data_IF_952620740902
#
_entry.id   IF_952620740902
#
_cell.length_a   1.000
_cell.length_b   1.000
_cell.length_c   1.000
_cell.angle_alpha   90.00
_cell.angle_beta   90.00
_cell.angle_gamma   90.00
#
_symmetry.space_group_name_H-M   'P 1'
#
loop_
_entity.id
_entity.type
_entity.pdbx_description
1 polymer ?
#
# COMPACT_ATOMS: atom_id res chain seq x y z
N UNK A 1 0.18 -11.73 36.52
CA UNK A 1 0.32 -10.42 36.39
C UNK A 1 0.40 -10.24 34.95
N UNK A 2 -0.89 -10.32 33.81
CA UNK A 2 -0.72 -10.64 32.43
C UNK A 2 -0.87 -9.04 31.99
N UNK A 3 0.36 -8.86 31.29
CA UNK A 3 0.08 -6.95 30.78
C UNK A 3 -0.80 -7.45 29.60
N UNK A 4 -1.55 -6.40 29.14
CA UNK A 4 -2.36 -6.60 27.98
C UNK A 4 -1.35 -6.23 26.84
N UNK A 5 -1.44 -6.95 25.45
CA UNK A 5 -1.08 -6.91 24.83
C UNK A 5 -0.73 -5.35 24.36
N UNK A 6 -1.79 -4.75 24.77
CA UNK A 6 -2.20 -3.53 24.10
C UNK A 6 -1.01 -2.34 24.66
N UNK A 7 -0.19 -2.42 25.74
CA UNK A 7 1.15 -1.73 26.67
C UNK A 7 2.12 -1.69 25.70
N UNK A 8 2.09 -2.60 25.20
CA UNK A 8 3.29 -2.57 24.45
C UNK A 8 3.31 -2.18 22.95
N UNK A 9 2.39 -1.77 22.59
CA UNK A 9 1.83 -0.71 20.79
C UNK A 9 2.80 0.77 21.49
N UNK A 10 3.54 0.73 20.14
CA UNK A 10 4.24 2.16 20.07
C UNK A 10 3.12 3.03 19.85
N UNK A 11 2.59 4.46 20.50
CA UNK A 11 2.26 5.76 19.89
C UNK A 11 2.04 6.49 18.48
N UNK A 12 1.03 6.82 18.10
CA UNK A 12 1.35 7.75 17.10
C UNK A 12 2.60 8.99 16.94
N UNK A 13 3.45 9.47 16.27
CA UNK A 13 3.93 10.42 16.59
C UNK A 13 4.45 11.40 15.21
N UNK A 14 4.21 12.44 15.23
CA UNK A 14 4.15 13.47 14.45
C UNK A 14 6.29 13.70 14.52
N UNK A 15 6.89 13.38 14.72
CA UNK A 15 8.44 13.59 15.05
C UNK A 15 8.53 13.28 13.20
N UNK A 16 9.80 14.28 13.03
CA UNK A 16 10.08 14.24 11.47
C UNK A 16 9.06 14.44 10.67
N UNK A 17 8.15 14.54 11.10
CA UNK A 17 6.97 14.84 9.47
C UNK A 17 7.45 16.55 9.11
N UNK A 18 7.28 16.50 7.58
CA UNK A 18 7.96 17.58 7.41
C UNK A 18 6.33 18.18 6.08
N UNK A 19 6.07 19.28 5.67
CA UNK A 19 5.08 19.16 4.41
C UNK A 19 5.68 19.36 3.39
N UNK A 20 4.90 18.62 2.80
CA UNK A 20 5.12 18.92 0.76
C UNK A 20 4.07 19.83 0.17
N UNK A 21 4.36 20.11 -0.99
CA UNK A 21 3.60 20.50 -1.73
C UNK A 21 3.92 19.57 -3.02
N UNK A 22 2.33 18.91 -2.66
CA UNK A 22 2.43 18.05 -4.29
C UNK A 22 2.32 18.88 -5.73
N UNK A 23 2.46 17.71 -6.92
CA UNK A 23 2.62 18.68 -8.21
C UNK A 23 0.73 18.89 -8.57
N UNK A 24 -0.11 18.98 -8.01
CA UNK A 24 -1.40 18.99 -8.62
C UNK A 24 -1.81 20.77 -6.95
N UNK A 25 -0.44 21.14 -6.60
CA UNK A 25 -0.98 22.05 -5.73
C UNK A 25 -1.30 21.64 -4.43
N UNK A 26 -2.02 20.56 -3.81
CA UNK A 26 -2.10 19.80 -2.32
C UNK A 26 -0.79 20.19 -1.64
N UNK A 27 -1.31 20.18 -0.41
CA UNK A 27 -0.23 20.43 0.80
C UNK A 27 -0.49 18.79 1.42
N UNK A 28 0.89 18.02 1.61
CA UNK A 28 0.37 16.98 2.83
C UNK A 28 1.80 16.83 3.36
N UNK A 29 1.59 16.16 4.78
CA UNK A 29 2.38 15.72 5.86
C UNK A 29 3.40 14.39 5.01
N UNK A 30 4.51 14.54 5.72
CA UNK A 30 5.26 13.21 5.10
C UNK A 30 6.29 13.43 5.69
N UNK A 31 7.31 11.94 5.58
CA UNK A 31 8.60 11.69 6.49
C UNK A 31 9.62 12.21 5.28
N UNK A 32 9.45 11.55 3.95
CA UNK A 32 10.44 11.46 2.91
C UNK A 32 10.28 12.15 2.21
N UNK A 33 10.12 13.15 1.23
CA UNK A 33 9.45 14.11 0.14
C UNK A 33 9.85 13.20 -1.25
N UNK A 34 10.90 12.52 -1.28
CA UNK A 34 11.09 11.53 -2.67
C UNK A 34 10.74 10.63 -2.50
N UNK A 35 10.52 9.62 -1.35
CA UNK A 35 9.73 9.00 -1.40
C UNK A 35 7.76 9.33 -2.08
N UNK A 36 7.25 10.17 -1.04
CA UNK A 36 5.97 10.52 -1.35
C UNK A 36 5.98 10.96 -2.95
N UNK A 37 6.84 11.61 -3.62
CA UNK A 37 7.01 11.96 -5.01
C UNK A 37 6.69 10.89 -5.80
N UNK A 38 7.26 9.77 -5.48
CA UNK A 38 7.50 8.90 -6.26
C UNK A 38 5.95 8.23 -6.27
N UNK A 39 5.45 7.55 -5.06
CA UNK A 39 4.30 7.30 -4.57
C UNK A 39 3.20 8.29 -5.82
N UNK A 40 3.27 9.68 -5.22
CA UNK A 40 2.23 10.55 -6.22
C UNK A 40 2.29 9.82 -7.66
N UNK A 41 3.48 9.94 -8.06
CA UNK A 41 3.56 9.51 -9.73
C UNK A 41 3.18 8.11 -10.15
N UNK A 42 3.07 6.99 -9.32
CA UNK A 42 2.25 6.04 -9.67
C UNK A 42 0.69 6.10 -9.38
N UNK A 43 0.73 6.50 -8.62
CA UNK A 43 -1.03 6.24 -8.09
C UNK A 43 -1.64 7.75 -9.06
N UNK A 44 -0.90 8.78 -9.19
CA UNK A 44 -1.66 9.85 -10.04
C UNK A 44 -1.49 10.20 -11.52
N UNK A 45 0.01 10.15 -11.46
CA UNK A 45 0.45 10.01 -13.30
C UNK A 45 0.44 8.97 -13.66
N UNK A 46 0.98 7.90 -13.53
CA UNK A 46 0.45 6.64 -14.07
C UNK A 46 -1.03 5.77 -14.00
N UNK A 47 -1.34 6.07 -12.92
CA UNK A 47 -2.47 6.04 -12.35
C UNK A 47 -2.84 4.48 -12.53
N UNK A 48 -1.86 4.01 -11.67
CA UNK A 48 -1.74 2.21 -11.26
C UNK A 48 -2.86 1.95 -10.72
N UNK A 49 -4.12 2.29 -10.40
CA UNK A 49 -5.23 1.62 -9.75
C UNK A 49 -6.77 1.57 -10.16
N UNK A 50 -6.11 2.35 -11.63
CA UNK A 50 -7.66 2.35 -12.18
C UNK A 50 -7.21 1.81 -13.59
N UNK A 51 -6.15 0.46 -13.12
CA UNK A 51 -6.09 -0.23 -15.03
C UNK A 51 -6.78 -1.61 -14.61
N UNK A 52 -6.99 -2.49 -15.68
CA UNK A 52 -7.56 -3.31 -15.75
C UNK A 52 -9.24 -3.41 -15.29
N UNK A 53 -9.82 -2.29 -15.22
CA UNK A 53 -11.34 -2.34 -14.91
C UNK A 53 -11.51 -2.52 -13.56
N UNK A 54 -10.78 -1.93 -12.36
CA UNK A 54 -11.18 -0.98 -11.45
C UNK A 54 -11.79 0.10 -11.87
N UNK A 55 -13.12 -0.26 -10.95
CA UNK A 55 -13.96 1.12 -10.74
C UNK A 55 -14.52 1.21 -9.63
N UNK A 56 -14.88 2.65 -8.83
CA UNK A 56 -14.83 3.17 -7.99
C UNK A 56 -17.00 3.89 -8.70
N UNK A 57 -17.22 3.15 -8.03
CA UNK A 57 -18.84 4.04 -7.81
C UNK A 57 -19.01 4.85 -6.77
N UNK A 58 -19.77 5.96 -6.80
CA UNK A 58 -20.30 7.03 -5.84
C UNK A 58 -20.99 6.60 -4.28
N UNK A 59 -20.72 6.30 -3.24
CA UNK A 59 -21.22 5.65 -2.39
C UNK A 59 -20.43 4.58 -2.21
N UNK A 60 -18.65 3.85 -2.70
CA UNK A 60 -18.43 2.94 -2.41
C UNK A 60 -17.58 2.97 -0.61
N UNK A 61 -17.50 1.66 -0.47
CA UNK A 61 -16.59 1.48 0.47
C UNK A 61 -15.15 1.24 0.16
N UNK A 62 -14.11 1.61 0.73
CA UNK A 62 -12.90 1.28 0.00
C UNK A 62 -12.07 0.79 1.49
N UNK A 63 -11.51 -0.40 1.62
CA UNK A 63 -10.45 -0.99 2.38
C UNK A 63 -9.07 -0.42 2.14
N UNK A 64 -8.39 0.70 2.39
CA UNK A 64 -6.74 0.40 2.02
C UNK A 64 -5.77 0.36 3.17
N UNK A 65 -5.31 -1.35 2.92
CA UNK A 65 -4.51 -1.60 3.89
C UNK A 65 -3.23 -1.70 3.39
N UNK A 66 -2.68 -0.65 4.65
CA UNK A 66 -0.87 -0.19 3.90
C UNK A 66 -1.19 1.19 3.14
N UNK A 67 -2.42 2.31 4.17
CA UNK A 67 -2.36 3.21 3.65
C UNK A 67 -1.09 4.53 3.72
N UNK A 68 -0.14 4.47 4.89
CA UNK A 68 1.25 4.80 4.48
C UNK A 68 0.73 6.37 5.01
N UNK A 69 0.70 7.43 4.10
CA UNK A 69 0.34 8.45 4.36
C UNK A 69 -0.69 9.05 3.87
N UNK A 70 -1.33 8.07 3.02
CA UNK A 70 -3.00 8.56 3.10
C UNK A 70 -3.38 8.73 0.96
N UNK A 71 -2.35 8.46 0.45
CA UNK A 71 -2.27 9.47 -0.92
C UNK A 71 -3.33 8.04 -1.28
N UNK A 72 -3.54 7.02 -1.49
CA UNK A 72 -4.50 6.18 -1.79
C UNK A 72 -6.02 6.34 -1.37
N UNK A 73 -5.85 7.29 -0.27
CA UNK A 73 -7.12 7.73 0.32
C UNK A 73 -7.87 9.32 -0.53
N UNK A 74 -6.49 9.95 -0.39
CA UNK A 74 -6.62 11.56 -1.38
C UNK A 74 -7.23 10.90 -2.96
N UNK A 75 -6.90 9.72 -3.55
CA UNK A 75 -7.06 9.23 -4.77
C UNK A 75 -8.61 8.82 -4.67
N UNK A 76 -9.03 7.68 -3.90
CA UNK A 76 -10.48 7.65 -3.87
C UNK A 76 -11.51 9.00 -3.76
N UNK A 77 -10.73 10.23 -3.40
CA UNK A 77 -11.40 11.31 -2.56
C UNK A 77 -11.75 12.05 -3.77
N UNK A 78 -11.12 12.10 -4.89
CA UNK A 78 -10.79 12.71 -5.75
C UNK A 78 -11.77 11.89 -6.67
N UNK A 79 -12.33 10.60 -6.69
CA UNK A 79 -13.11 9.80 -7.35
C UNK A 79 -14.43 9.99 -7.59
N UNK A 80 -15.14 9.67 -6.23
CA UNK A 80 -16.06 9.78 -5.65
C UNK A 80 -16.57 11.22 -4.68
N UNK A 81 -17.77 11.24 -5.27
CA UNK A 81 -18.82 12.39 -4.41
C UNK A 81 -19.50 12.21 -2.82
N UNK A 82 -19.04 10.63 -2.90
CA UNK A 82 -19.26 10.46 -1.09
C UNK A 82 -18.74 9.03 -1.13
N UNK A 83 -18.62 8.22 -0.01
CA UNK A 83 -17.91 6.94 0.20
C UNK A 83 -17.46 7.01 1.44
N UNK A 84 -16.82 5.53 1.87
CA UNK A 84 -16.32 5.12 3.51
C UNK A 84 -15.09 4.76 3.50
N UNK A 85 -14.37 4.75 4.14
CA UNK A 85 -12.91 4.60 3.67
C UNK A 85 -12.08 3.82 4.95
N UNK A 86 -11.83 2.59 4.99
CA UNK A 86 -11.16 2.38 5.98
C UNK A 86 -9.59 2.25 5.89
N UNK A 87 -8.92 2.94 6.42
CA UNK A 87 -7.16 2.93 5.80
C UNK A 87 -6.55 2.62 7.40
N UNK A 88 -5.71 1.28 6.84
CA UNK A 88 -5.00 0.74 8.35
C UNK A 88 -3.38 1.14 7.82
N UNK A 89 -3.05 2.13 8.89
CA UNK A 89 -1.05 1.92 9.01
C UNK A 89 -0.95 1.85 10.01
N UNK A 90 0.28 0.67 10.22
CA UNK A 90 0.63 0.08 11.63
C UNK A 90 1.75 1.39 12.12
N UNK A 91 2.42 2.28 11.17
CA UNK A 91 3.59 2.64 11.38
C UNK A 91 3.10 4.20 12.19
N UNK A 92 3.90 4.46 13.49
CA UNK A 92 3.17 5.71 14.21
C UNK A 92 3.68 6.58 13.66
N UNK A 93 4.27 7.01 12.88
CA UNK A 93 4.57 7.94 11.94
C UNK A 93 4.09 8.50 10.92
N UNK A 94 3.62 7.27 10.22
CA UNK A 94 3.65 7.61 8.99
C UNK A 94 1.49 7.91 9.20
N UNK A 95 1.15 6.90 10.16
CA UNK A 95 -0.12 6.82 10.93
C UNK A 95 -0.52 8.45 11.19
N UNK A 96 0.28 8.90 11.95
CA UNK A 96 0.31 10.59 11.95
C UNK A 96 0.56 11.74 10.78
N UNK A 97 0.96 11.17 9.99
CA UNK A 97 0.89 11.69 8.52
C UNK A 97 -0.51 11.58 7.95
N UNK A 98 -0.58 10.56 7.78
CA UNK A 98 -2.22 9.89 7.46
C UNK A 98 -3.36 10.80 8.16
N UNK A 99 -3.11 10.78 9.42
CA UNK A 99 -4.05 11.76 10.05
C UNK A 99 -4.42 12.80 9.46
N UNK A 100 -3.31 13.68 9.35
CA UNK A 100 -3.08 14.76 9.01
C UNK A 100 -3.43 15.31 7.60
N UNK A 101 -3.71 14.08 6.40
CA UNK A 101 -3.57 14.44 5.25
C UNK A 101 -4.40 14.02 4.55
N UNK A 102 -5.44 13.36 5.60
CA UNK A 102 -6.66 12.96 4.80
C UNK A 102 -8.15 13.74 5.37
N UNK A 103 -7.47 14.37 6.78
CA UNK A 103 -8.61 15.29 7.17
C UNK A 103 -9.28 16.65 6.09
N UNK A 104 -9.00 16.38 5.10
CA UNK A 104 -9.25 17.35 4.46
C UNK A 104 -10.48 16.78 3.41
N UNK A 105 -11.56 15.73 3.52
CA UNK A 105 -12.06 15.12 2.45
C UNK A 105 -13.45 14.99 3.44
N UNK A 106 -14.53 16.17 3.30
CA UNK A 106 -15.61 16.27 4.45
C UNK A 106 -16.67 15.26 3.47
N UNK A 107 -16.54 15.18 2.70
CA UNK A 107 -17.41 14.08 1.85
C UNK A 107 -17.16 12.66 1.95
N UNK A 108 -15.91 12.55 2.97
CA UNK A 108 -15.51 10.89 2.79
C UNK A 108 -15.99 10.71 4.48
N UNK A 109 -16.49 9.50 4.22
CA UNK A 109 -16.71 9.25 5.94
C UNK A 109 -15.18 8.55 5.69
N UNK A 110 -14.06 8.37 7.01
CA UNK A 110 -12.96 8.22 7.52
C UNK A 110 -12.83 7.59 8.34
N UNK A 111 -12.54 5.99 8.62
CA UNK A 111 -12.07 5.53 9.63
C UNK A 111 -10.98 5.37 9.34
N UNK A 112 -9.73 5.50 10.76
CA UNK A 112 -8.67 5.69 10.83
C UNK A 112 -7.88 4.02 11.98
N UNK A 113 -7.66 3.28 11.50
CA UNK A 113 -7.37 1.33 12.04
C UNK A 113 -5.66 2.15 11.97
N UNK A 114 -5.36 2.70 13.09
CA UNK A 114 -3.20 2.45 13.72
C UNK A 114 -3.01 1.00 14.19
N UNK A 115 -3.28 0.25 13.18
CA UNK A 115 -2.92 -1.29 12.69
C UNK A 115 -2.45 -2.13 11.94
N UNK A 116 -1.68 -3.07 11.66
CA UNK A 116 -1.13 -3.09 10.33
C UNK A 116 -2.83 -4.57 10.07
N UNK A 117 -3.03 -5.43 8.89
CA UNK A 117 -3.99 -6.39 8.54
C UNK A 117 -3.03 -7.72 9.32
N UNK A 118 -3.65 -8.59 9.29
CA UNK A 118 -2.73 -10.05 9.81
C UNK A 118 -3.45 -11.56 9.79
N UNK A 119 -3.20 -12.38 10.07
CA UNK A 119 -4.06 -13.44 10.44
C UNK A 119 -4.56 -13.59 11.55
N UNK A 120 -4.28 -12.95 12.44
CA UNK A 120 -5.07 -13.12 14.03
C UNK A 120 -4.49 -11.22 14.22
N UNK A 121 -5.49 -11.13 15.60
CA UNK A 121 -5.08 -10.25 16.15
C UNK A 121 -3.87 -10.19 17.39
N UNK A 122 -3.16 -9.06 17.52
CA UNK A 122 -1.76 -9.02 18.38
C UNK A 122 -1.08 -7.63 18.19
N UNK A 123 0.12 -8.45 18.00
CA UNK A 123 1.38 -7.47 17.69
C UNK A 123 2.40 -7.96 17.20
N UNK A 124 3.16 -7.28 16.46
CA UNK A 124 4.29 -7.46 15.27
C UNK A 124 5.59 -6.49 15.62
N UNK A 125 6.53 -6.77 15.52
CA UNK A 125 7.32 -5.63 15.42
C UNK A 125 7.76 -5.74 14.10
N UNK A 126 8.10 -4.35 13.58
CA UNK A 126 8.24 -3.94 12.17
C UNK A 126 9.67 -3.38 12.25
N UNK A 127 10.07 -3.43 10.85
CA UNK A 127 11.30 -2.89 10.85
C UNK A 127 11.01 -1.82 9.83
N UNK A 128 10.95 -0.59 10.33
CA UNK A 128 10.73 1.08 9.99
C UNK A 128 11.69 1.92 9.40
N UNK A 129 11.62 1.90 7.97
CA UNK A 129 12.18 2.92 7.64
C UNK A 129 11.82 4.78 7.28
N UNK A 130 12.08 5.70 7.91
CA UNK A 130 11.74 6.48 8.00
C UNK A 130 12.12 7.71 6.39
N UNK A 131 13.40 7.14 5.46
CA UNK A 131 13.61 7.48 4.51
C UNK A 131 13.40 6.60 3.26
N UNK A 132 12.36 6.01 3.53
CA UNK A 132 11.43 5.11 2.74
C UNK A 132 10.58 4.17 3.15
N UNK A 133 9.63 5.14 3.53
CA UNK A 133 8.42 4.68 5.01
C UNK A 133 7.69 3.80 4.20
N UNK A 134 7.32 3.81 2.19
CA UNK A 134 6.88 2.60 2.05
C UNK A 134 7.38 1.28 2.19
N UNK A 135 8.56 1.43 2.19
CA UNK A 135 9.57 0.02 2.63
C UNK A 135 9.63 -0.60 3.59
N UNK A 136 8.67 -0.17 4.30
CA UNK A 136 8.51 -0.82 6.17
C UNK A 136 7.88 -2.04 6.35
N UNK A 137 8.07 -2.76 6.73
CA UNK A 137 8.00 -4.63 6.59
C UNK A 137 8.33 -4.91 8.25
N UNK A 138 7.02 -5.81 8.67
CA UNK A 138 7.50 -7.09 9.71
C UNK A 138 8.18 -8.34 9.24
N UNK A 139 8.39 -8.25 7.63
CA UNK A 139 9.05 -9.31 7.11
C UNK A 139 10.55 -8.30 6.72
N UNK A 140 11.65 -7.85 7.10
CA UNK A 140 12.41 -7.18 6.73
C UNK A 140 13.08 -7.97 5.62
N UNK A 141 13.33 -7.40 3.93
CA UNK A 141 14.10 -8.49 3.18
C UNK A 141 15.79 -7.55 3.35
N UNK A 142 17.17 -8.61 3.52
CA UNK A 142 18.18 -8.19 3.68
C UNK A 142 18.71 -9.18 2.30
N UNK A 143 17.83 -9.58 1.54
CA UNK A 143 18.52 -10.64 0.54
C UNK A 143 19.42 -10.08 -0.60
N UNK A 144 20.59 -10.64 -1.29
CA UNK A 144 21.51 -9.96 -2.01
C UNK A 144 20.59 -8.85 -3.36
N UNK A 145 19.63 -9.83 -4.09
CA UNK A 145 18.25 -9.26 -5.11
C UNK A 145 17.61 -8.04 -4.28
N UNK A 146 16.86 -8.25 -3.20
CA UNK A 146 16.31 -6.76 -2.78
C UNK A 146 17.49 -5.51 -2.58
N UNK A 147 18.87 -6.04 -2.05
CA UNK A 147 19.58 -4.93 -2.51
C UNK A 147 20.45 -4.62 -3.90
N UNK A 148 20.04 -5.51 -5.06
CA UNK A 148 20.45 -5.02 -6.03
C UNK A 148 18.94 -4.37 -6.83
N UNK A 149 17.93 -4.50 -6.13
CA UNK A 149 16.68 -3.31 -6.66
C UNK A 149 16.69 -2.43 -5.93
N UNK A 150 17.30 -2.35 -4.99
CA UNK A 150 17.65 -0.66 -3.92
C UNK A 150 18.34 -0.16 -4.85
N UNK A 151 19.49 -0.99 -5.41
CA UNK A 151 20.76 -0.11 -5.89
C UNK A 151 20.09 0.42 -7.01
N UNK A 152 19.53 -0.17 -8.31
CA UNK A 152 19.03 -0.29 -9.35
C UNK A 152 18.28 0.84 -9.16
N UNK A 153 17.54 1.00 -8.51
CA UNK A 153 16.37 2.16 -8.46
C UNK A 153 17.53 3.03 -7.69
N UNK A 154 18.13 3.21 -6.67
CA UNK A 154 18.94 4.58 -6.98
C UNK A 154 19.66 4.92 -8.14
N UNK A 155 20.59 4.18 -8.67
CA UNK A 155 21.08 4.46 -10.29
C UNK A 155 20.20 4.49 -10.85
N UNK A 156 18.49 4.55 -11.14
CA UNK A 156 17.48 4.86 -12.54
C UNK A 156 17.04 6.40 -11.71
N UNK A 157 16.96 6.89 -10.75
CA UNK A 157 16.71 7.88 -10.00
C UNK A 157 17.62 9.20 -10.38
N UNK A 158 19.23 8.76 -10.07
CA UNK A 158 20.28 9.36 -10.54
C UNK A 158 20.32 9.70 -11.70
N UNK A 159 20.07 8.78 -12.72
CA UNK A 159 20.45 8.86 -14.41
C UNK A 159 19.12 9.87 -14.50
N UNK A 160 18.04 9.64 -14.19
CA UNK A 160 16.79 10.64 -14.33
C UNK A 160 16.92 12.02 -13.99
N UNK A 161 17.99 12.61 -12.58
CA UNK A 161 18.02 13.92 -12.71
C UNK A 161 19.42 13.85 -12.91
N UNK A 162 20.06 14.02 -13.30
CA UNK A 162 21.39 14.24 -14.06
C UNK A 162 21.38 14.25 -15.53
N UNK A 163 20.64 13.58 -15.96
CA UNK A 163 20.12 13.22 -17.27
C UNK A 163 21.53 13.22 -18.52
N UNK A 164 21.59 13.60 -19.51
CA UNK A 164 22.85 12.92 -20.37
C UNK A 164 24.24 13.36 -19.28
N UNK A 165 23.57 13.84 -18.42
CA UNK A 165 25.47 13.98 -17.52
C UNK A 165 25.82 12.13 -16.96
N UNK A 166 24.66 11.70 -16.78
CA UNK A 166 25.30 10.58 -15.57
C UNK A 166 26.19 10.24 -16.72
N UNK A 167 26.17 9.94 -17.98
CA UNK A 167 26.91 9.08 -18.57
C UNK A 167 28.62 9.36 -18.91
N UNK A 168 28.94 10.22 -18.12
CA UNK A 168 30.19 10.52 -17.89
C UNK A 168 30.58 10.19 -16.74
N UNK A 169 29.62 9.78 -15.91
CA UNK A 169 30.30 9.44 -14.43
C UNK A 169 31.17 7.85 -14.59
N UNK A 170 31.82 8.15 -14.19
CA UNK A 170 33.09 6.53 -14.14
C UNK A 170 31.94 5.50 -13.55
N UNK A 171 31.47 4.14 -13.63
CA UNK A 171 30.95 3.46 -13.31
C UNK A 171 30.87 2.78 -12.11
N UNK A 172 32.17 3.46 -11.15
CA UNK A 172 32.86 2.90 -9.86
C UNK A 172 32.12 3.62 -8.98
N UNK A 173 32.20 5.49 -9.61
CA UNK A 173 31.83 6.18 -8.45
C UNK A 173 30.36 6.36 -8.39
N UNK A 174 29.51 6.26 -9.66
CA UNK A 174 28.34 5.53 -9.71
C UNK A 174 27.72 4.43 -8.33
N UNK A 175 28.25 3.72 -8.78
CA UNK A 175 28.00 2.22 -7.79
C UNK A 175 28.55 2.89 -6.36
N UNK A 176 29.68 3.50 -6.02
CA UNK A 176 29.91 3.79 -4.41
C UNK A 176 28.80 5.29 -3.90
N UNK A 177 28.37 5.53 -4.68
CA UNK A 177 27.33 6.66 -4.40
C UNK A 177 26.51 5.96 -3.77
N UNK A 178 25.90 4.98 -4.98
CA UNK A 178 24.39 4.30 -4.36
C UNK A 178 24.61 3.40 -3.74
N UNK A 179 25.67 2.91 -3.10
CA UNK A 179 26.01 2.09 -1.55
C UNK A 179 25.93 3.03 -0.79
N UNK A 180 26.69 4.24 -0.46
CA UNK A 180 26.28 5.60 0.48
C UNK A 180 24.81 5.63 0.39
N UNK A 181 24.31 6.43 -0.20
CA UNK A 181 22.86 6.57 -0.45
C UNK A 181 21.78 5.45 0.45
N UNK A 182 21.84 4.54 -0.34
CA UNK A 182 21.43 2.84 -0.09
C UNK A 182 21.40 2.82 1.48
N UNK A 183 22.60 2.75 2.70
CA UNK A 183 22.90 3.02 3.51
C UNK A 183 22.26 4.23 4.28
N UNK A 184 21.90 5.16 3.96
CA UNK A 184 21.31 6.45 4.30
C UNK A 184 19.76 6.45 4.33
N UNK A 185 19.65 5.34 3.12
CA UNK A 185 18.16 5.35 3.19
C UNK A 185 17.74 4.12 3.91
N UNK A 186 18.21 2.53 4.08
CA UNK A 186 18.13 1.90 5.08
C UNK A 186 18.36 2.22 6.72
N UNK A 187 18.54 2.87 7.18
CA UNK A 187 18.26 3.73 7.96
C UNK A 187 17.27 3.07 8.85
N UNK A 188 17.14 2.04 9.56
CA UNK A 188 15.55 1.86 10.22
C UNK A 188 15.68 1.84 11.31
N UNK A 189 14.67 1.94 12.29
CA UNK A 189 13.90 1.74 13.89
C UNK A 189 12.61 0.58 13.55
N UNK A 190 13.36 -0.30 15.04
CA UNK A 190 11.90 -1.53 15.60
C UNK A 190 10.98 -0.68 15.96
N UNK A 191 10.02 -0.86 15.80
CA UNK A 191 8.28 -0.50 16.15
C UNK A 191 7.36 -1.19 16.04
N UNK A 192 6.68 -1.51 17.74
CA UNK A 192 5.70 -2.86 18.44
C UNK A 192 4.18 -2.07 17.76
N UNK A 193 3.86 -2.76 16.55
CA UNK A 193 2.70 -2.30 16.12
C UNK A 193 1.52 -3.22 16.87
N UNK A 194 0.34 -2.45 16.49
CA UNK A 194 -0.67 -3.58 16.48
C UNK A 194 -1.68 -4.32 15.29
N UNK A 195 -1.53 -5.75 15.03
CA UNK A 195 -2.11 -6.39 14.02
C UNK A 195 -3.53 -6.90 14.39
N UNK A 196 -4.71 -6.83 13.49
CA UNK A 196 -6.13 -6.95 13.20
C UNK A 196 -6.10 -7.56 12.45
N UNK A 197 -7.21 -8.57 12.39
CA UNK A 197 -8.21 -9.23 11.26
C UNK A 197 -8.97 -8.42 10.47
N UNK A 198 -8.66 -8.39 9.02
CA UNK A 198 -9.57 -7.64 8.27
C UNK A 198 -11.37 -8.14 8.55
N UNK A 199 -11.56 -9.35 8.94
CA UNK A 199 -12.81 -9.73 9.05
C UNK A 199 -13.26 -9.18 10.62
N UNK A 200 -12.66 -8.88 11.18
CA UNK A 200 -12.86 -8.08 12.64
C UNK A 200 -12.94 -6.66 12.51
N UNK A 201 -12.35 -6.01 12.16
CA UNK A 201 -13.05 -4.99 11.28
C UNK A 201 -14.40 -4.63 10.99
N UNK A 202 -14.73 -5.44 9.81
CA UNK A 202 -15.71 -5.88 8.90
C UNK A 202 -17.11 -6.19 10.22
N UNK A 203 -16.61 -6.82 11.13
CA UNK A 203 -17.82 -7.05 11.94
C UNK A 203 -18.00 -5.93 13.02
N UNK A 204 -16.97 -5.27 12.95
CA UNK A 204 -16.66 -4.12 14.30
C UNK A 204 -17.38 -3.08 13.57
N UNK A 205 -17.21 -2.39 12.49
CA UNK A 205 -18.04 -1.24 11.73
C UNK A 205 -18.84 -1.70 10.97
N UNK A 206 -19.58 -3.42 11.29
CA UNK A 206 -20.77 -3.13 10.41
C UNK A 206 -20.81 -3.23 8.87
N UNK A 207 -19.64 -3.36 8.29
CA UNK A 207 -19.58 -3.23 6.81
C UNK A 207 -20.53 -4.58 6.24
N UNK A 208 -21.23 -3.78 5.48
CA UNK A 208 -21.97 -5.05 4.51
C UNK A 208 -21.34 -5.50 3.18
N UNK A 209 -20.10 -4.27 2.72
CA UNK A 209 -20.00 -4.56 1.49
C UNK A 209 -18.48 -3.33 1.18
N UNK A 210 -17.47 -4.25 0.72
CA UNK A 210 -15.92 -3.53 0.47
C UNK A 210 -16.38 -3.67 -1.24
N UNK A 211 -16.21 -2.20 -1.85
CA UNK A 211 -16.09 -2.44 -3.39
C UNK A 211 -14.59 -2.49 -3.59
N UNK A 212 -14.05 -1.84 -3.14
CA UNK A 212 -12.46 -2.25 -3.33
C UNK A 212 -11.68 -2.28 -2.08
N UNK A 213 -10.63 -3.56 -2.18
CA UNK A 213 -10.00 -3.78 -1.12
C UNK A 213 -8.38 -3.94 -1.99
N UNK A 214 -7.85 -2.53 -1.75
CA UNK A 214 -6.44 -1.96 -1.40
C UNK A 214 -5.11 -2.84 -0.67
N UNK A 215 -4.34 -3.61 -0.85
CA UNK A 215 -3.62 -4.27 -0.06
C UNK A 215 -1.93 -4.09 -0.29
N UNK A 216 -1.10 -3.06 0.12
CA UNK A 216 0.35 -3.23 -0.23
C UNK A 216 0.64 -2.85 1.37
N UNK A 217 1.61 -4.11 1.60
CA UNK A 217 1.42 -4.41 3.52
C UNK A 217 3.38 -4.73 3.20
N UNK A 218 3.82 -4.71 2.15
CA UNK A 218 5.48 -4.77 1.91
C UNK A 218 6.14 -6.67 2.46
N UNK A 219 4.90 -7.21 1.92
CA UNK A 219 5.36 -8.48 2.23
C UNK A 219 4.41 -9.46 3.05
N UNK A 220 3.56 -8.61 3.57
CA UNK A 220 2.78 -9.57 4.39
C UNK A 220 1.21 -9.79 3.68
N UNK A 221 0.86 -10.08 2.73
CA UNK A 221 -0.30 -9.98 2.08
C UNK A 221 -0.81 -11.20 2.38
N UNK A 222 -0.18 -12.15 2.36
CA UNK A 222 -1.14 -13.58 2.44
C UNK A 222 -1.67 -13.48 4.09
N UNK A 223 -0.20 -12.93 4.77
CA UNK A 223 -1.31 -12.92 6.20
C UNK A 223 -2.09 -11.92 6.21
N UNK A 224 -2.19 -10.79 5.57
CA UNK A 224 -3.38 -9.91 5.87
C UNK A 224 -4.72 -10.98 5.07
N UNK A 225 -4.50 -11.43 4.19
CA UNK A 225 -5.72 -12.21 3.43
C UNK A 225 -5.88 -13.58 4.31
N UNK A 226 -5.08 -13.90 4.79
CA UNK A 226 -5.71 -14.99 6.04
C UNK A 226 -6.85 -14.31 6.65
N UNK A 227 -6.51 -13.56 7.57
CA UNK A 227 -7.14 -12.33 8.37
C UNK A 227 -8.65 -12.76 8.02
N UNK A 228 -8.83 -13.04 6.53
CA UNK A 228 -10.65 -12.91 5.71
C UNK A 228 -10.97 -14.36 6.04
N UNK A 229 -11.76 -14.13 6.95
CA UNK A 229 -12.85 -15.69 6.94
C UNK A 229 -13.71 -15.97 5.51
N UNK A 230 -13.69 -17.17 5.66
CA UNK A 230 -14.55 -17.72 4.27
C UNK A 230 -15.86 -16.71 4.17
N UNK A 231 -16.52 -16.48 4.85
CA UNK A 231 -18.04 -15.99 4.42
C UNK A 231 -17.64 -14.38 4.64
N UNK A 232 -16.77 -13.86 5.06
CA UNK A 232 -16.67 -12.24 4.27
C UNK A 232 -16.11 -12.28 2.78
N UNK A 233 -15.59 -13.00 1.87
CA UNK A 233 -15.05 -12.81 0.60
C UNK A 233 -16.18 -12.59 -0.25
N UNK A 234 -17.32 -12.94 -0.01
CA UNK A 234 -18.86 -12.35 -0.79
C UNK A 234 -18.59 -10.66 -0.63
N UNK A 235 -18.54 -10.36 0.05
CA UNK A 235 -18.56 -8.94 0.37
C UNK A 235 -18.06 -8.16 -0.35
N UNK A 236 -16.47 -8.23 -0.78
CA UNK A 236 -15.56 -7.96 -1.40
C UNK A 236 -15.98 -7.93 -2.76
N UNK A 237 -15.48 -6.86 -3.70
CA UNK A 237 -16.01 -6.63 -5.21
C UNK A 237 -15.07 -6.78 -5.96
N UNK A 238 -13.82 -5.81 -5.67
CA UNK A 238 -12.52 -5.58 -6.14
C UNK A 238 -11.51 -5.59 -5.55
N UNK A 239 -10.03 -6.12 -5.83
CA UNK A 239 -9.09 -6.39 -5.35
C UNK A 239 -7.74 -5.47 -6.06
N UNK A 240 -7.01 -4.88 -5.32
CA UNK A 240 -5.63 -4.42 -6.13
C UNK A 240 -4.47 -5.38 -4.51
N UNK A 241 -3.96 -6.00 -5.08
CA UNK A 241 -2.53 -6.40 -4.30
C UNK A 241 -1.21 -6.08 -5.08
N UNK A 242 -0.27 -5.54 -4.50
CA UNK A 242 1.01 -5.35 -4.33
C UNK A 242 1.90 -6.47 -3.88
N UNK A 243 2.42 -7.46 -4.42
CA UNK A 243 3.26 -8.68 -4.25
C UNK A 243 4.61 -8.41 -4.40
N UNK A 244 5.08 -8.27 -3.53
CA UNK A 244 7.07 -8.28 -3.29
C UNK A 244 8.05 -9.57 -3.24
N UNK A 245 7.40 -10.83 -3.32
CA UNK A 245 7.66 -12.00 -3.57
C UNK A 245 8.42 -12.70 -4.76
N UNK A 246 8.09 -11.33 -5.89
CA UNK A 246 8.18 -11.87 -7.22
C UNK A 246 7.03 -13.00 -7.90
N UNK A 247 7.59 -13.69 -9.20
CA UNK A 247 6.43 -14.12 -9.51
C UNK A 247 5.68 -15.41 -9.26
N UNK A 248 6.33 -16.17 -8.60
CA UNK A 248 5.87 -17.13 -8.28
C UNK A 248 4.68 -17.27 -6.89
N UNK A 249 5.15 -15.68 -5.92
CA UNK A 249 4.17 -15.79 -5.47
C UNK A 249 2.82 -14.91 -5.76
N UNK A 250 3.31 -14.00 -6.86
CA UNK A 250 2.06 -13.35 -7.68
C UNK A 250 1.41 -14.64 -8.33
N UNK A 251 1.94 -15.59 -8.90
CA UNK A 251 0.89 -16.76 -9.35
C UNK A 251 0.05 -17.61 -8.20
N UNK A 252 0.93 -17.60 -6.77
CA UNK A 252 -0.16 -17.88 -5.49
C UNK A 252 -1.22 -16.84 -5.57
N UNK A 253 -0.65 -15.92 -5.41
CA UNK A 253 -2.08 -14.47 -5.32
C UNK A 253 -3.17 -14.90 -6.11
N UNK A 254 -2.50 -14.77 -7.72
CA UNK A 254 -3.76 -15.14 -8.66
C UNK A 254 -4.63 -16.11 -8.26
N UNK A 255 -4.14 -17.30 -8.18
CA UNK A 255 -4.56 -18.49 -7.52
C UNK A 255 -5.71 -18.65 -6.54
N UNK A 256 -5.06 -17.87 -5.45
CA UNK A 256 -5.91 -17.44 -3.99
C UNK A 256 -7.03 -16.60 -4.50
N UNK A 257 -6.93 -15.35 -5.43
CA UNK A 257 -7.57 -14.54 -5.45
C UNK A 257 -9.27 -15.53 -6.38
N UNK A 258 -8.46 -16.27 -7.45
CA UNK A 258 -9.41 -16.99 -8.39
C UNK A 258 -10.18 -18.11 -7.55
N UNK A 259 -9.57 -18.76 -6.64
CA UNK A 259 -10.80 -19.54 -5.83
C UNK A 259 -11.48 -19.01 -5.12
N UNK A 260 -11.74 -17.71 -4.84
CA UNK A 260 -12.66 -16.97 -4.14
C UNK A 260 -13.71 -16.07 -5.25
N UNK A 261 -13.41 -16.45 -6.72
CA UNK A 261 -14.02 -15.78 -7.68
C UNK A 261 -14.43 -14.73 -7.82
N UNK A 262 -12.87 -14.44 -8.08
CA UNK A 262 -12.66 -13.05 -8.89
C UNK A 262 -11.80 -13.79 -10.32
N UNK A 263 -11.81 -13.03 -11.46
CA UNK A 263 -11.26 -12.90 -12.83
C UNK A 263 -9.53 -11.96 -12.32
N UNK A 264 -8.33 -12.34 -12.22
CA UNK A 264 -7.35 -11.87 -11.57
C UNK A 264 -6.92 -11.33 -13.59
N UNK A 265 -6.02 -10.27 -12.73
CA UNK A 265 -4.59 -9.75 -14.19
C UNK A 265 -3.59 -9.40 -13.32
N UNK A 266 -2.39 -9.73 -13.78
CA UNK A 266 -1.04 -9.66 -13.01
C UNK A 266 -0.42 -8.54 -13.96
N UNK A 267 -0.31 -7.63 -13.20
CA UNK A 267 0.86 -6.87 -14.31
C UNK A 267 2.16 -6.16 -13.47
N UNK A 268 3.32 -5.65 -13.70
CA UNK A 268 4.65 -5.38 -13.53
C UNK A 268 5.03 -4.13 -13.72
N UNK A 269 5.35 -2.92 -12.88
CA UNK A 269 5.71 -1.75 -12.60
C UNK A 269 7.12 -1.65 -12.92
N UNK A 270 7.76 -1.27 -14.22
CA UNK A 270 9.54 -0.90 -14.36
C UNK A 270 9.73 -2.08 -13.92
N UNK A 271 9.83 -3.62 -14.80
CA UNK A 271 10.32 -4.96 -14.57
C UNK A 271 11.95 -4.73 -14.64
N UNK A 272 12.28 -4.18 -15.25
CA UNK A 272 14.30 -3.99 -15.19
C UNK A 272 14.70 -3.08 -13.77
N UNK A 273 13.53 -2.41 -12.65
CA UNK A 273 13.89 -2.05 -11.29
C UNK A 273 13.40 -2.90 -10.27
N UNK A 274 12.35 -3.07 -10.71
CA UNK A 274 11.34 -3.89 -9.37
C UNK A 274 10.76 -5.14 -10.19
N UNK A 275 12.24 -5.97 -10.36
CA UNK A 275 11.46 -7.38 -10.97
C UNK A 275 10.85 -8.56 -10.10
N UNK A 276 9.98 -7.95 -9.09
CA UNK A 276 9.98 -9.02 -7.80
C UNK A 276 8.56 -8.68 -7.35
N UNK A 277 8.74 -7.24 -7.78
CA UNK A 277 6.76 -6.55 -7.51
C UNK A 277 5.87 -6.64 -8.41
N UNK A 278 4.81 -7.14 -7.92
CA UNK A 278 3.72 -7.84 -9.57
C UNK A 278 2.58 -6.68 -8.40
N UNK A 279 1.71 -6.23 -8.99
CA UNK A 279 0.26 -5.69 -9.10
C UNK A 279 -0.57 -6.68 -9.78
N UNK A 280 -1.12 -7.73 -8.53
CA UNK A 280 -2.72 -8.19 -9.28
C UNK A 280 -4.16 -7.28 -8.81
N UNK A 281 -4.58 -7.65 -10.12
CA UNK A 281 -6.10 -6.70 -10.19
C UNK A 281 -6.85 -8.03 -10.00
N UNK A 282 -8.25 -7.95 -9.14
CA UNK A 282 -9.28 -8.99 -8.80
C UNK A 282 -10.34 -7.99 -9.17
N UNK A 283 -11.08 -8.95 -9.95
CA UNK A 283 -12.94 -8.34 -10.26
C UNK A 283 -13.46 -9.41 -9.93
N UNK A 284 -14.77 -9.32 -9.35
CA UNK A 284 -15.78 -10.41 -9.09
C UNK A 284 -16.17 -10.22 -11.09
N UNK A 285 -17.10 -11.13 -11.37
CA UNK A 285 -17.56 -11.48 -13.03
C UNK A 285 -19.00 -9.95 -12.89
N UNK A 286 -19.07 -9.44 -13.55
CA UNK A 286 -20.70 -8.75 -13.43
C UNK A 286 -21.72 -10.02 -13.58
N UNK A 287 -22.58 -9.81 -12.85
CA UNK A 287 -23.45 -10.47 -12.62
C UNK A 287 -24.49 -10.67 -13.96
N UNK A 288 -24.96 -11.71 -14.51
CA UNK A 288 -25.49 -12.17 -15.80
C UNK A 288 -27.03 -12.28 -15.91
N UNK A 289 -27.12 -11.83 -14.26
CA UNK A 289 -28.67 -12.15 -14.33
C UNK A 289 -30.07 -10.92 -14.41
N UNK A 290 -29.13 -9.96 -14.59
CA UNK A 290 -30.21 -8.63 -14.77
C UNK A 290 -30.19 -7.77 -16.28
N UNK A 291 -29.84 -9.03 -17.00
CA UNK A 291 -30.30 -8.88 -18.66
C UNK A 291 -31.28 -9.31 -19.45
N UNK A 292 -32.23 -9.75 -18.98
CA UNK A 292 -33.12 -10.87 -19.10
C UNK A 292 -34.42 -10.11 -19.20
N UNK A 293 -34.56 -8.76 -18.29
CA UNK A 293 -36.17 -8.25 -18.44
C UNK A 293 -36.01 -6.45 -18.89
N UNK A 294 -35.89 -6.63 -20.78
CA UNK A 294 -36.04 -6.06 -21.96
C UNK A 294 -36.18 -6.61 -22.71
N UNK A 295 -37.42 -7.84 -22.72
CA UNK A 295 -38.20 -7.64 -23.75
C UNK A 295 -39.20 -8.02 -23.79
N UNK A 296 -40.36 -7.51 -23.34
CA UNK A 296 -41.90 -8.15 -23.54
C UNK A 296 -42.64 -7.05 -23.90
#
# INVERSE_FOLDING_TARGET
MIRDARDSVTPPTAKGLRSMVLPDGRSVATLCPENTRIAYDEIFDERIYEMFGIELADGATVFDVGANIGLAVLWVGDRIGRGTVHAFEPIPSTFAALERNVGGHPHLDIHLHHAGAGNRDGTATFTFYPRTSTSSSMYPDDSPEAHAESTRFILADMRRRLGAGFAFIPGWVTRSCAEVVRRFYQRSQAVTCRLVRISDVIHDEGVDRIDLLKLDVEGAEFDALEGIVASDWPRIGQVIVEVHEGKEACTRMERLLTERGFLTTAWQQAPDVFARHWLVYARRPADRSTASTVSS
#
